data_IF_620124941363
#
_entry.id   IF_620124941363
#
_cell.length_a   1.000
_cell.length_b   1.000
_cell.length_c   1.000
_cell.angle_alpha   90.00
_cell.angle_beta   90.00
_cell.angle_gamma   90.00
#
_symmetry.space_group_name_H-M   'P 1'
#
loop_
_entity.id
_entity.type
_entity.pdbx_description
1 polymer ?
#
# COMPACT_ATOMS: atom_id res chain seq x y z
N UNK A 1 29.70 14.38 28.46
CA UNK A 1 28.50 13.28 28.85
C UNK A 1 27.80 12.82 27.38
N UNK A 2 28.33 11.76 26.82
CA UNK A 2 27.66 11.65 25.70
C UNK A 2 26.89 10.16 25.83
N UNK A 3 25.88 10.61 25.30
CA UNK A 3 24.71 9.70 25.45
C UNK A 3 24.55 8.75 24.24
N UNK A 4 24.95 7.60 24.22
CA UNK A 4 24.91 6.21 23.32
C UNK A 4 23.30 6.63 22.47
N UNK A 5 23.47 6.83 20.95
CA UNK A 5 22.81 6.68 20.11
C UNK A 5 21.94 5.42 19.98
N UNK A 6 20.60 5.34 20.42
CA UNK A 6 19.64 4.45 20.40
C UNK A 6 19.86 3.60 19.27
N UNK A 7 20.27 2.78 19.18
CA UNK A 7 20.25 1.28 17.99
C UNK A 7 19.24 0.93 17.59
N UNK A 8 18.00 1.55 16.70
CA UNK A 8 16.46 1.06 16.01
C UNK A 8 17.20 0.30 15.56
N UNK A 9 16.82 -1.27 17.09
CA UNK A 9 16.49 -2.61 15.88
C UNK A 9 15.49 -1.91 15.56
N UNK A 10 15.23 -2.32 13.59
CA UNK A 10 13.97 -2.77 12.93
C UNK A 10 14.05 -4.24 13.43
N UNK A 11 12.57 -4.27 13.81
CA UNK A 11 12.43 -5.82 14.30
C UNK A 11 11.83 -6.05 12.81
N UNK A 12 12.60 -7.11 12.67
CA UNK A 12 12.20 -8.01 11.53
C UNK A 12 10.76 -8.30 11.56
N UNK A 13 9.76 -8.13 10.89
CA UNK A 13 8.24 -8.92 11.01
C UNK A 13 8.07 -9.85 10.36
N UNK A 14 8.40 -11.08 11.22
CA UNK A 14 8.38 -12.09 10.95
C UNK A 14 7.16 -12.64 10.27
N UNK A 15 7.38 -12.37 8.32
CA UNK A 15 6.12 -13.45 7.88
C UNK A 15 6.46 -14.53 7.79
N UNK A 16 5.34 -15.51 7.79
CA UNK A 16 4.76 -16.79 8.11
C UNK A 16 4.14 -17.45 7.17
N UNK A 17 4.53 -18.43 6.19
CA UNK A 17 3.45 -19.30 5.23
C UNK A 17 3.42 -20.62 6.06
N UNK A 18 1.81 -21.17 7.03
CA UNK A 18 2.35 -22.30 7.34
C UNK A 18 1.03 -23.15 7.03
N UNK A 19 0.78 -24.07 7.57
CA UNK A 19 -0.45 -25.08 7.62
C UNK A 19 -1.44 -25.11 8.71
N UNK A 20 -2.66 -24.40 8.60
CA UNK A 20 -3.24 -24.36 9.71
C UNK A 20 -3.30 -25.60 10.92
N UNK A 21 -3.05 -25.83 12.04
CA UNK A 21 -3.35 -26.87 13.20
C UNK A 21 -4.66 -26.60 13.47
N UNK A 22 -4.84 -25.69 13.51
CA UNK A 22 -6.83 -25.72 14.12
C UNK A 22 -7.74 -25.02 13.16
N UNK A 23 -8.79 -24.92 13.27
CA UNK A 23 -9.70 -24.16 12.51
C UNK A 23 -10.50 -22.65 13.50
N UNK A 24 -9.75 -22.78 14.11
CA UNK A 24 -9.95 -21.78 14.95
C UNK A 24 -9.90 -19.86 14.87
N UNK A 25 -8.56 -20.30 14.20
CA UNK A 25 -8.23 -18.51 13.85
C UNK A 25 -9.15 -18.13 13.01
N UNK A 26 -9.41 -16.23 12.69
CA UNK A 26 -10.29 -15.73 11.92
C UNK A 26 -9.28 -15.37 10.85
N UNK A 27 -9.83 -15.28 9.67
CA UNK A 27 -8.50 -14.07 8.83
C UNK A 27 -8.93 -12.60 9.49
N UNK A 28 -7.77 -11.78 9.09
CA UNK A 28 -7.99 -10.26 9.75
C UNK A 28 -8.35 -9.55 8.12
N UNK A 29 -8.43 -9.97 7.11
CA UNK A 29 -8.72 -9.54 5.82
C UNK A 29 -10.29 -9.48 5.95
N UNK A 30 -10.80 -10.71 5.90
CA UNK A 30 -12.42 -11.17 5.61
C UNK A 30 -13.29 -11.39 6.43
N UNK A 31 -12.26 -11.65 7.95
CA UNK A 31 -13.29 -12.29 9.13
C UNK A 31 -13.49 -13.56 9.29
N UNK A 32 -13.56 -14.13 7.62
CA UNK A 32 -14.31 -15.56 7.73
C UNK A 32 -13.17 -16.86 8.54
N UNK A 33 -13.09 -18.01 9.55
CA UNK A 33 -12.85 -19.02 10.05
C UNK A 33 -11.57 -19.39 8.58
N UNK A 34 -10.34 -19.71 9.49
CA UNK A 34 -9.55 -20.54 8.28
C UNK A 34 -9.38 -21.70 8.63
N UNK A 35 -9.28 -22.46 7.78
CA UNK A 35 -10.03 -24.59 7.93
C UNK A 35 -8.73 -24.77 8.29
N UNK A 36 -8.72 -26.01 9.32
CA UNK A 36 -7.47 -26.55 9.79
C UNK A 36 -7.31 -27.32 8.30
N UNK A 37 -5.80 -27.28 8.11
CA UNK A 37 -5.14 -28.11 7.29
C UNK A 37 -5.07 -26.63 5.79
N UNK A 38 -5.81 -25.81 5.68
CA UNK A 38 -5.79 -24.85 4.74
C UNK A 38 -4.45 -23.93 5.28
N UNK A 39 -3.76 -23.95 3.81
CA UNK A 39 -2.13 -22.54 4.23
C UNK A 39 -2.82 -21.14 4.27
N UNK A 40 -2.42 -20.69 5.24
CA UNK A 40 -2.49 -19.37 5.63
C UNK A 40 -0.89 -18.57 6.04
N UNK A 41 -1.14 -17.29 5.63
CA UNK A 41 -0.33 -16.34 5.91
C UNK A 41 -0.38 -15.30 7.43
N UNK A 42 0.76 -15.79 8.10
CA UNK A 42 1.26 -15.08 9.07
C UNK A 42 1.96 -13.70 9.00
N UNK A 43 1.42 -12.67 9.71
CA UNK A 43 2.53 -11.69 10.31
C UNK A 43 2.62 -11.19 11.72
N UNK A 44 3.59 -10.86 12.55
CA UNK A 44 3.56 -10.65 13.29
C UNK A 44 3.48 -9.08 13.46
N UNK A 45 1.88 -8.72 14.67
CA UNK A 45 1.82 -7.03 14.75
C UNK A 45 2.04 -7.05 16.36
N UNK A 46 2.27 -5.75 16.64
CA UNK A 46 1.75 -5.53 18.49
C UNK A 46 0.39 -5.52 18.69
N UNK A 47 0.51 -6.37 19.78
CA UNK A 47 -1.09 -6.75 20.62
C UNK A 47 -1.70 -5.00 20.74
N UNK A 48 -2.86 -5.55 20.58
CA UNK A 48 -3.73 -4.33 20.73
C UNK A 48 -3.91 -3.92 22.94
N UNK A 49 -3.42 -5.13 23.05
CA UNK A 49 -4.04 -5.42 24.73
C UNK A 49 -2.53 -5.38 25.63
N UNK A 50 -1.11 -5.46 25.11
CA UNK A 50 -0.43 -5.86 25.42
C UNK A 50 1.24 -5.33 25.10
N UNK A 51 2.28 -5.23 25.12
CA UNK A 51 2.78 -4.60 24.71
C UNK A 51 3.90 -5.73 23.85
N UNK A 52 3.27 -7.21 23.76
CA UNK A 52 3.50 -8.12 23.02
C UNK A 52 3.31 -8.35 21.45
N UNK A 53 4.10 -8.97 21.05
CA UNK A 53 3.90 -9.31 19.92
C UNK A 53 2.71 -10.38 19.35
N UNK A 54 1.30 -10.55 18.54
CA UNK A 54 0.94 -11.57 18.35
C UNK A 54 0.97 -11.65 17.18
N UNK A 55 0.90 -12.95 16.29
CA UNK A 55 0.35 -13.53 14.88
C UNK A 55 -0.89 -12.70 14.69
N UNK A 56 -0.95 -12.35 13.46
CA UNK A 56 -1.98 -12.15 12.60
C UNK A 56 -2.44 -12.73 11.46
N UNK A 57 -3.35 -13.74 11.57
CA UNK A 57 -3.61 -14.50 9.98
C UNK A 57 -4.74 -14.12 9.22
N UNK A 58 -4.36 -14.75 7.76
CA UNK A 58 -4.79 -14.22 6.58
C UNK A 58 -5.17 -15.42 6.04
N UNK A 59 -6.33 -15.87 5.35
CA UNK A 59 -6.28 -16.87 4.47
C UNK A 59 -5.11 -16.02 3.09
N UNK A 60 -4.11 -17.32 2.72
CA UNK A 60 -3.32 -16.85 1.88
C UNK A 60 -3.67 -15.91 0.73
N UNK A 61 -4.98 -16.33 0.06
CA UNK A 61 -5.71 -15.46 -1.03
C UNK A 61 -5.78 -14.18 -0.99
N UNK A 62 -6.24 -13.84 0.56
CA UNK A 62 -5.94 -12.58 1.08
C UNK A 62 -5.34 -11.90 1.40
N UNK A 63 -4.02 -12.49 1.95
CA UNK A 63 -2.90 -12.12 2.06
C UNK A 63 -2.34 -11.74 0.61
N UNK A 64 -2.59 -12.70 -0.96
CA UNK A 64 -1.94 -12.28 -1.62
C UNK A 64 -2.70 -10.58 -2.45
N UNK A 65 -3.85 -10.49 -2.08
CA UNK A 65 -4.56 -9.24 -2.56
C UNK A 65 -3.89 -8.04 -2.11
N UNK A 66 -3.93 -8.46 -0.46
CA UNK A 66 -3.44 -7.05 0.17
C UNK A 66 -2.28 -6.62 0.94
N UNK A 67 -0.93 -7.59 0.65
CA UNK A 67 0.12 -7.68 0.92
C UNK A 67 0.75 -8.36 -0.09
N UNK A 68 0.85 -8.65 -1.31
CA UNK A 68 1.29 -9.13 -2.37
C UNK A 68 3.02 -9.12 -1.94
N UNK A 69 3.61 -8.23 -1.54
CA UNK A 69 5.22 -8.23 -1.41
C UNK A 69 5.72 -9.00 -0.48
N UNK A 70 4.83 -9.20 0.64
CA UNK A 70 5.17 -10.07 2.00
C UNK A 70 4.72 -11.11 1.54
N UNK A 71 3.37 -11.56 0.50
CA UNK A 71 3.16 -12.98 0.55
C UNK A 71 4.72 -13.27 -0.40
N UNK A 72 4.97 -12.43 -1.63
CA UNK A 72 5.78 -13.11 -2.09
C UNK A 72 7.41 -13.55 -1.41
N UNK A 73 7.66 -13.06 -0.38
CA UNK A 73 8.93 -12.89 0.40
C UNK A 73 8.50 -14.51 1.06
N UNK A 74 7.38 -14.46 1.65
CA UNK A 74 7.20 -15.65 2.49
C UNK A 74 6.93 -16.74 1.30
N UNK A 75 6.43 -17.07 0.59
CA UNK A 75 6.25 -17.84 -0.50
C UNK A 75 7.71 -18.09 -1.19
N UNK A 76 8.68 -17.57 -1.41
CA UNK A 76 10.24 -17.68 -1.89
C UNK A 76 10.72 -18.46 -0.60
N UNK A 77 10.53 -18.33 0.72
CA UNK A 77 11.03 -19.05 1.52
C UNK A 77 10.17 -20.19 1.92
N UNK A 78 8.89 -20.76 1.41
CA UNK A 78 8.10 -21.69 1.84
C UNK A 78 8.85 -23.13 0.94
N UNK A 79 8.84 -23.89 1.44
CA UNK A 79 9.53 -25.34 0.73
C UNK A 79 8.26 -26.36 0.50
N UNK A 80 6.82 -25.78 0.98
CA UNK A 80 5.98 -27.06 1.13
C UNK A 80 5.36 -26.75 -0.42
N UNK A 81 4.51 -27.94 -0.12
CA UNK A 81 3.05 -27.54 -1.51
C UNK A 81 2.44 -26.24 -1.24
N UNK A 82 1.88 -25.81 -2.04
CA UNK A 82 1.03 -24.39 -1.89
C UNK A 82 -0.06 -25.04 -3.15
N UNK A 83 -1.52 -25.78 -3.02
CA UNK A 83 -2.50 -26.07 -3.41
C UNK A 83 -3.04 -24.85 -4.14
N UNK A 84 -3.52 -24.28 -5.21
CA UNK A 84 -3.91 -23.58 -6.05
C UNK A 84 -2.86 -22.57 -6.53
N UNK A 85 -1.89 -22.89 -6.60
CA UNK A 85 -0.63 -21.79 -6.81
C UNK A 85 -0.72 -20.55 -7.69
N UNK A 86 -1.37 -21.31 -9.18
CA UNK A 86 -1.23 -20.74 -10.29
C UNK A 86 -2.70 -19.21 -9.78
N UNK A 87 -3.65 -19.72 -9.03
CA UNK A 87 -4.82 -18.90 -8.46
C UNK A 87 -3.53 -17.43 -7.77
N UNK A 88 -3.27 -18.38 -6.64
CA UNK A 88 -2.12 -17.36 -5.58
C UNK A 88 -1.13 -16.31 -6.57
N UNK A 89 -0.78 -17.01 -7.43
CA UNK A 89 0.28 -16.19 -8.47
C UNK A 89 -0.69 -15.07 -9.79
N UNK A 90 -2.25 -15.47 -9.51
CA UNK A 90 -2.39 -14.67 -10.73
C UNK A 90 -3.05 -13.37 -9.71
N UNK A 91 -3.63 -13.74 -8.35
CA UNK A 91 -3.53 -12.52 -7.56
C UNK A 91 -2.26 -11.31 -7.21
N UNK A 92 -1.34 -12.34 -6.93
CA UNK A 92 -0.15 -11.46 -6.78
C UNK A 92 -0.12 -10.36 -7.70
N UNK A 93 0.11 -10.95 -8.91
CA UNK A 93 -0.12 -10.03 -10.45
C UNK A 93 -1.28 -9.25 -10.38
N UNK A 94 -2.66 -9.78 -10.22
CA UNK A 94 -3.58 -8.54 -10.47
C UNK A 94 -3.07 -7.91 -9.00
N UNK A 95 -2.48 -7.82 -8.15
CA UNK A 95 -2.50 -6.58 -7.23
C UNK A 95 -1.11 -6.13 -7.92
N UNK A 96 -0.20 -6.20 -8.85
CA UNK A 96 0.90 -5.66 -8.88
C UNK A 96 -0.13 -4.37 -9.91
N UNK A 97 -0.69 -5.20 -11.02
CA UNK A 97 -1.44 -4.19 -12.28
C UNK A 97 -2.43 -3.07 -11.84
N UNK A 98 -2.98 -4.05 -10.34
CA UNK A 98 -3.85 -2.23 -9.82
C UNK A 98 -2.80 -1.89 -8.55
N UNK A 99 -2.03 -2.09 -8.47
CA UNK A 99 -0.81 -0.52 -7.51
C UNK A 99 -0.36 0.35 -8.78
N UNK A 100 -1.14 0.91 -7.96
CA UNK A 100 -0.83 2.31 -8.97
C UNK A 100 0.41 3.40 -8.14
N UNK A 101 1.61 3.20 -9.10
CA UNK A 101 3.23 3.95 -8.60
C UNK A 101 2.83 5.29 -8.48
N UNK A 102 3.10 5.76 -7.69
CA UNK A 102 3.75 7.60 -7.20
C UNK A 102 4.65 7.78 -8.15
N UNK A 103 4.65 9.36 -8.37
CA UNK A 103 3.31 10.08 -8.46
C UNK A 103 2.24 9.62 -9.91
N UNK A 104 0.99 9.59 -9.51
CA UNK A 104 0.34 9.60 -10.48
C UNK A 104 -0.91 10.48 -10.65
N UNK A 105 -1.68 11.00 -11.38
CA UNK A 105 -2.99 11.80 -11.39
C UNK A 105 -4.28 11.08 -10.98
N UNK A 106 -5.17 11.32 -10.66
CA UNK A 106 -6.60 11.03 -10.94
C UNK A 106 -7.60 11.83 -10.41
N UNK A 107 -9.23 11.52 -10.78
CA UNK A 107 -9.98 12.39 -10.37
C UNK A 107 -10.14 12.27 -8.77
N UNK A 108 -10.55 13.31 -8.47
CA UNK A 108 -10.92 13.80 -6.59
C UNK A 108 -11.77 13.01 -5.99
N UNK A 109 -11.91 11.67 -5.84
CA UNK A 109 -13.08 10.89 -5.43
C UNK A 109 -14.51 11.52 -4.20
N UNK A 110 -13.84 12.95 -3.63
CA UNK A 110 -14.25 13.38 -2.83
C UNK A 110 -13.77 14.94 -2.73
N UNK A 111 -14.57 15.65 -2.35
CA UNK A 111 -13.85 16.89 -2.13
C UNK A 111 -13.10 17.02 -0.56
N UNK A 112 -12.57 16.10 0.30
CA UNK A 112 -12.20 15.92 1.15
C UNK A 112 -10.16 16.21 1.22
N UNK A 113 -9.79 16.08 0.42
CA UNK A 113 -8.43 15.94 0.44
C UNK A 113 -7.75 17.69 0.07
N UNK A 114 -7.23 18.38 0.72
CA UNK A 114 -6.31 19.24 0.82
C UNK A 114 -4.80 19.11 0.07
N UNK A 115 -4.59 20.03 -0.87
CA UNK A 115 -2.98 20.28 -1.73
C UNK A 115 -2.13 20.72 -0.20
N UNK A 116 -0.96 19.80 -0.76
CA UNK A 116 0.18 19.51 0.89
C UNK A 116 0.83 21.13 0.06
N UNK A 117 0.80 21.69 -0.60
CA UNK A 117 1.28 22.53 -1.38
C UNK A 117 0.75 23.96 -0.81
N UNK A 118 -0.61 24.42 -1.31
CA UNK A 118 -1.46 25.60 -1.11
C UNK A 118 -1.72 25.38 0.15
N UNK A 119 -2.35 24.50 0.49
CA UNK A 119 -3.62 24.30 1.86
C UNK A 119 -4.71 23.88 1.55
N UNK A 120 -5.03 24.30 0.33
CA UNK A 120 -6.51 24.82 -0.84
C UNK A 120 -7.24 23.55 -0.65
N UNK A 121 -8.46 23.49 -0.49
CA UNK A 121 -9.54 22.16 -0.68
C UNK A 121 -9.12 22.03 -2.12
N UNK A 122 -8.82 20.60 -2.70
CA UNK A 122 -9.36 19.76 -3.78
C UNK A 122 -10.97 19.48 -4.16
N UNK A 123 -11.47 20.17 -5.16
CA UNK A 123 -13.21 19.83 -5.46
C UNK A 123 -12.91 18.10 -5.05
N UNK A 124 -14.35 17.55 -4.99
CA UNK A 124 -14.78 16.35 -5.72
C UNK A 124 -14.63 16.18 -7.37
N UNK A 125 -14.17 15.16 -7.53
CA UNK A 125 -14.30 15.32 -9.37
C UNK A 125 -12.91 16.17 -10.15
N UNK A 126 -11.84 17.15 -9.36
CA UNK A 126 -11.12 17.70 -9.78
C UNK A 126 -9.95 16.95 -10.09
N UNK A 127 -9.22 17.03 -10.95
CA UNK A 127 -7.72 16.64 -11.38
C UNK A 127 -6.63 16.72 -10.31
N UNK A 128 -6.04 15.63 -9.36
CA UNK A 128 -4.95 15.57 -8.58
C UNK A 128 -4.16 15.33 -8.91
N UNK A 129 -2.72 15.47 -8.18
CA UNK A 129 -1.48 14.44 -8.35
C UNK A 129 -1.56 13.78 -6.82
N UNK A 130 -1.46 12.59 -7.10
CA UNK A 130 -1.32 11.82 -5.79
C UNK A 130 0.31 11.65 -5.44
N UNK A 131 0.94 12.12 -4.63
CA UNK A 131 2.48 11.37 -4.17
C UNK A 131 2.55 10.82 -3.06
N UNK A 132 3.75 10.28 -2.61
CA UNK A 132 4.09 9.08 -1.75
C UNK A 132 4.43 9.92 -0.60
N UNK A 133 4.32 10.29 0.68
CA UNK A 133 4.34 10.32 2.06
C UNK A 133 4.33 9.45 3.17
N UNK A 134 4.87 10.11 4.22
CA UNK A 134 5.18 9.09 5.15
C UNK A 134 4.04 9.87 6.18
N UNK A 135 3.37 8.69 6.84
CA UNK A 135 1.64 9.44 7.90
C UNK A 135 2.18 8.62 8.88
N UNK A 136 2.22 9.23 9.98
CA UNK A 136 2.67 8.54 11.05
C UNK A 136 1.13 8.52 11.56
N UNK A 137 0.60 7.22 12.36
CA UNK A 137 -1.07 6.61 12.45
C UNK A 137 -0.33 5.61 13.74
N UNK A 138 -0.56 5.68 15.19
CA UNK A 138 -0.56 5.57 15.81
C UNK A 138 1.07 4.63 16.67
N UNK A 139 1.87 6.15 16.22
CA UNK A 139 3.21 5.92 16.76
C UNK A 139 3.95 5.23 15.61
N UNK A 140 3.42 4.82 15.12
CA UNK A 140 3.88 3.91 13.21
C UNK A 140 3.96 4.95 12.18
N UNK A 141 5.11 5.01 11.68
CA UNK A 141 5.53 5.80 10.24
C UNK A 141 4.92 4.31 9.14
N UNK A 142 3.82 5.01 8.33
CA UNK A 142 3.35 4.44 7.15
C UNK A 142 3.24 5.64 5.83
N UNK A 143 4.06 4.88 4.25
CA UNK A 143 3.88 5.17 3.13
C UNK A 143 2.22 5.50 3.01
N UNK A 144 1.88 6.67 3.04
CA UNK A 144 0.69 7.26 2.82
C UNK A 144 0.36 7.89 1.09
N UNK A 145 -0.48 8.34 1.02
CA UNK A 145 -0.97 9.44 -0.51
C UNK A 145 -1.11 10.69 0.09
N UNK A 146 -0.62 11.42 -0.36
CA UNK A 146 -0.22 12.87 -0.08
C UNK A 146 -0.85 13.28 -1.47
N UNK A 147 -1.73 14.78 -2.11
CA UNK A 147 -2.37 15.30 -2.62
C UNK A 147 -2.20 16.95 -3.00
N UNK A 148 -2.00 16.85 -4.10
CA UNK A 148 -1.67 18.17 -4.81
C UNK A 148 -2.54 18.50 -5.95
N UNK A 149 -3.02 19.74 -6.22
CA UNK A 149 -3.73 20.76 -7.43
C UNK A 149 -2.57 20.34 -8.32
N UNK A 150 -2.65 20.00 -9.51
CA UNK A 150 -1.57 19.82 -10.77
C UNK A 150 -0.83 20.74 -10.94
N UNK A 151 -1.27 22.23 -11.07
CA UNK A 151 -0.21 23.41 -10.83
C UNK A 151 0.48 23.70 -9.96
N UNK A 152 0.64 23.26 -8.47
CA UNK A 152 0.95 23.03 -7.43
C UNK A 152 1.79 21.61 -7.81
N UNK A 153 1.81 20.74 -8.04
CA UNK A 153 2.61 19.33 -8.28
C UNK A 153 4.09 19.92 -8.58
N UNK A 154 4.32 20.50 -9.45
CA UNK A 154 5.97 21.02 -10.02
C UNK A 154 6.36 21.90 -9.25
N UNK A 155 6.03 22.69 -8.51
CA UNK A 155 6.92 23.51 -7.91
C UNK A 155 7.13 22.70 -6.27
N UNK A 156 6.19 21.89 -5.57
CA UNK A 156 6.15 20.99 -4.66
C UNK A 156 7.25 20.10 -4.94
N UNK A 157 7.43 19.13 -6.15
CA UNK A 157 8.23 17.73 -6.09
C UNK A 157 9.16 18.13 -6.91
N UNK A 158 9.69 19.56 -7.34
CA UNK A 158 11.45 20.04 -7.77
C UNK A 158 11.39 19.19 -8.73
N UNK A 159 10.35 18.22 -9.43
CA UNK A 159 11.10 17.38 -10.86
C UNK A 159 10.51 17.97 -12.04
N UNK A 160 11.73 17.98 -12.76
CA UNK A 160 11.22 18.55 -14.23
C UNK A 160 10.82 17.57 -15.37
N UNK A 161 10.65 15.76 -14.71
CA UNK A 161 10.13 14.93 -15.01
C UNK A 161 8.83 14.38 -14.95
N UNK A 162 8.06 15.16 -14.15
CA UNK A 162 7.25 15.05 -13.47
C UNK A 162 5.76 14.73 -14.32
N UNK A 163 5.88 15.26 -15.35
CA UNK A 163 4.64 14.95 -15.91
C UNK A 163 4.31 13.70 -17.15
N UNK A 164 5.73 13.42 -17.13
CA UNK A 164 6.13 11.84 -17.99
C UNK A 164 5.84 11.18 -17.38
N UNK A 165 6.18 10.92 -15.82
CA UNK A 165 5.82 10.29 -14.98
C UNK A 165 4.36 10.09 -14.10
N UNK A 166 4.05 11.21 -14.74
CA UNK A 166 1.94 11.05 -14.42
C UNK A 166 1.82 10.45 -15.76
N UNK A 167 1.87 10.37 -16.69
CA UNK A 167 1.25 10.28 -18.00
C UNK A 167 1.65 8.25 -18.18
N UNK A 168 2.98 8.17 -17.88
CA UNK A 168 3.20 6.84 -17.30
C UNK A 168 2.54 6.04 -16.41
N UNK A 169 1.85 6.50 -14.62
CA UNK A 169 1.43 6.12 -13.48
C UNK A 169 -0.02 6.12 -13.43
N UNK A 170 -0.85 6.79 -14.25
CA UNK A 170 -1.75 7.51 -14.65
C UNK A 170 -2.68 6.98 -15.73
N UNK A 171 -2.65 5.15 -15.04
CA UNK A 171 -3.41 4.17 -16.25
C UNK A 171 -4.96 4.38 -16.37
N UNK A 172 -5.16 4.76 -15.69
CA UNK A 172 -6.93 5.44 -15.77
C UNK A 172 -7.23 6.21 -15.81
N UNK A 173 -6.42 7.64 -16.25
CA UNK A 173 -7.19 8.54 -16.80
C UNK A 173 -7.30 8.59 -18.38
N UNK A 174 -8.17 9.01 -18.66
CA UNK A 174 -8.73 8.95 -19.82
C UNK A 174 -7.61 10.11 -21.07
N UNK A 175 -8.23 10.11 -22.48
CA UNK A 175 -7.24 11.34 -23.35
C UNK A 175 -7.70 12.65 -23.06
N UNK A 176 -8.68 13.01 -22.32
CA UNK A 176 -9.17 14.32 -22.08
C UNK A 176 -8.78 14.88 -21.00
N UNK A 177 -8.40 13.70 -19.88
CA UNK A 177 -8.18 14.19 -18.72
C UNK A 177 -6.02 14.47 -18.84
N UNK A 178 -5.45 13.19 -19.63
CA UNK A 178 -4.58 13.83 -20.01
C UNK A 178 -4.19 15.08 -20.58
N UNK A 179 -5.09 15.52 -21.19
CA UNK A 179 -4.99 16.67 -21.93
C UNK A 179 -5.16 17.99 -20.52
N UNK A 180 -6.21 18.08 -20.55
CA UNK A 180 -6.21 18.77 -19.35
C UNK A 180 -5.36 18.94 -18.10
N UNK A 181 -4.72 17.95 -17.32
CA UNK A 181 -3.67 17.37 -16.62
C UNK A 181 -2.19 18.53 -17.11
N UNK A 182 -1.90 18.14 -18.47
CA UNK A 182 -0.79 19.14 -19.32
C UNK A 182 -1.27 20.30 -19.10
N UNK A 183 -1.76 20.75 -19.89
CA UNK A 183 -2.78 22.40 -19.60
C UNK A 183 -2.44 23.01 -18.29
N UNK A 184 -2.82 22.37 -17.09
CA UNK A 184 -2.95 22.88 -16.07
C UNK A 184 -1.66 22.94 -15.45
N UNK A 185 -0.32 22.27 -15.47
CA UNK A 185 0.97 21.96 -15.37
C UNK A 185 1.71 23.06 -16.17
N UNK A 186 1.60 23.42 -16.92
CA UNK A 186 1.97 24.31 -18.19
C UNK A 186 1.97 25.83 -17.60
N UNK A 187 0.56 26.02 -16.78
CA UNK A 187 0.58 27.78 -16.05
C UNK A 187 0.99 27.46 -14.92
#
# INVERSE_FOLDING_TARGET
>A
MHRPARRVMTARMTEVIEVAKTGRARCRSCRQPIDKGALRFGEEQPSAFSDEMQMAWHHLACAARKKPAQVREALARFEGEVPGRDEIEKLLKGADDSAVAYPHAERAPTGRSRCLHCGNPIAKDALRVAVEREVEVGGMTRAGAGYLHPGCAREYTGTDDLLTRLQKNSKKLGDADREELARAMSE
#
